data_IF_846029921728
#
_entry.id   IF_846029921728
#
_cell.length_a   1.000
_cell.length_b   1.000
_cell.length_c   1.000
_cell.angle_alpha   90.00
_cell.angle_beta   90.00
_cell.angle_gamma   90.00
#
_symmetry.space_group_name_H-M   'P 1'
#
loop_
_entity.id
_entity.type
_entity.pdbx_description
1 polymer ?
#
# COMPACT_ATOMS: atom_id res chain seq x y z
N UNK A 1 28.33 -1.87 8.63
CA UNK A 1 26.77 -1.60 7.77
C UNK A 1 25.82 -2.92 7.48
N UNK A 2 25.07 -3.27 8.62
CA UNK A 2 24.66 -4.39 8.73
C UNK A 2 22.86 -4.20 7.87
N UNK A 3 23.09 -4.39 6.27
CA UNK A 3 21.65 -4.06 5.53
C UNK A 3 21.20 -5.74 5.76
N UNK A 4 21.23 -6.49 6.54
CA UNK A 4 21.11 -7.81 6.41
C UNK A 4 19.68 -8.10 7.79
N UNK A 5 19.51 -9.37 8.06
CA UNK A 5 18.55 -10.14 8.84
C UNK A 5 18.33 -8.87 10.26
N UNK A 6 19.04 -8.53 10.87
CA UNK A 6 18.58 -7.23 11.70
C UNK A 6 17.91 -6.26 10.95
N UNK A 7 17.46 -5.78 10.33
CA UNK A 7 17.00 -4.85 9.43
C UNK A 7 15.12 -5.14 9.52
N UNK A 8 15.29 -6.51 9.17
CA UNK A 8 13.74 -7.24 9.02
C UNK A 8 12.75 -6.67 10.08
N UNK A 9 13.57 -7.66 11.32
CA UNK A 9 12.40 -6.90 11.95
C UNK A 9 12.08 -5.45 12.49
N UNK A 10 12.32 -4.41 11.90
CA UNK A 10 11.62 -3.46 11.57
C UNK A 10 10.27 -2.83 10.87
N UNK A 11 10.17 -3.87 9.91
CA UNK A 11 9.18 -4.43 9.08
C UNK A 11 7.53 -4.15 9.41
N UNK A 12 7.46 -4.98 10.40
CA UNK A 12 6.04 -5.60 11.27
C UNK A 12 5.41 -4.44 11.86
N UNK A 13 5.78 -3.20 11.46
CA UNK A 13 4.88 -1.61 11.55
C UNK A 13 3.72 -1.45 10.46
N UNK A 14 2.58 -0.73 11.11
CA UNK A 14 1.30 -0.12 10.67
C UNK A 14 1.48 -0.29 8.73
N UNK A 15 0.93 -1.71 8.57
CA UNK A 15 0.84 -1.88 7.15
C UNK A 15 0.06 -0.61 6.29
N UNK A 16 1.29 -0.44 4.98
CA UNK A 16 0.79 0.97 4.45
C UNK A 16 -0.11 0.85 3.38
N UNK A 17 -0.63 -0.60 2.89
CA UNK A 17 -1.19 -1.10 2.18
C UNK A 17 -2.88 -1.50 2.75
N UNK A 18 -3.94 -1.48 2.30
CA UNK A 18 -5.08 -1.93 2.78
C UNK A 18 -6.07 -2.20 1.37
N UNK A 19 -7.21 -2.72 1.57
CA UNK A 19 -8.24 -3.16 0.71
C UNK A 19 -8.50 -2.16 0.25
N UNK A 20 -8.39 -1.87 -0.97
CA UNK A 20 -9.55 -0.97 -1.88
C UNK A 20 -10.61 -0.84 -2.19
N UNK A 21 -11.94 -0.16 -1.86
CA UNK A 21 -13.02 -0.37 -2.08
C UNK A 21 -13.93 -0.38 -3.49
N UNK A 22 -12.48 0.31 -4.23
CA UNK A 22 -13.13 -0.23 -5.95
C UNK A 22 -12.93 -1.15 -6.35
N UNK A 23 -11.66 -1.67 -6.11
CA UNK A 23 -11.27 -2.94 -6.85
C UNK A 23 -10.60 -4.24 -6.15
N UNK A 24 -11.36 -3.93 -4.73
CA UNK A 24 -11.12 -5.01 -3.99
C UNK A 24 -9.39 -5.77 -3.72
N UNK A 25 -8.86 -5.29 -4.68
CA UNK A 25 -7.22 -5.55 -4.10
C UNK A 25 -6.94 -4.84 -3.03
N UNK A 26 -5.58 -5.64 -2.04
CA UNK A 26 -4.90 -4.85 -1.13
C UNK A 26 -4.16 -3.90 -1.55
N UNK A 27 -4.06 -2.64 -2.81
CA UNK A 27 -3.33 -2.06 -3.15
C UNK A 27 -3.42 -0.80 -2.71
N UNK A 28 -4.57 -0.22 -1.99
CA UNK A 28 -4.73 0.90 -1.13
C UNK A 28 -3.96 1.37 -0.02
N UNK A 29 -3.22 2.50 -0.58
CA UNK A 29 -2.30 3.40 0.72
C UNK A 29 -2.93 4.25 1.31
N UNK A 30 -3.16 3.71 2.95
CA UNK A 30 -3.71 4.31 3.62
C UNK A 30 -3.13 5.70 3.91
N UNK A 31 -1.88 6.43 3.86
CA UNK A 31 -1.60 7.74 4.15
C UNK A 31 -1.94 8.77 3.08
N UNK A 32 -2.27 7.55 1.88
CA UNK A 32 -2.34 8.86 0.79
C UNK A 32 -3.63 8.55 -0.35
N UNK A 33 -4.53 7.25 0.08
CA UNK A 33 -5.68 7.08 0.09
C UNK A 33 -5.83 6.89 -1.63
N UNK A 34 -4.88 6.56 -2.13
CA UNK A 34 -4.21 6.12 -3.72
C UNK A 34 -4.13 4.53 -4.09
N UNK A 35 -5.24 3.84 -4.31
CA UNK A 35 -5.08 2.49 -5.00
C UNK A 35 -4.00 2.38 -5.96
N UNK A 36 -2.99 1.22 -6.10
CA UNK A 36 -1.88 1.65 -6.60
C UNK A 36 -2.20 0.53 -7.95
N UNK A 37 -3.39 -0.39 -7.95
CA UNK A 37 -3.70 -1.12 -9.24
C UNK A 37 -4.97 -0.35 -9.93
N UNK A 38 -6.06 0.23 -9.17
CA UNK A 38 -6.88 0.39 -10.20
C UNK A 38 -6.61 2.39 -10.00
N UNK A 39 -6.11 3.25 -9.73
CA UNK A 39 -5.42 3.98 -9.59
C UNK A 39 -6.80 5.10 -8.81
N UNK A 40 -7.55 4.37 -7.68
CA UNK A 40 -8.91 5.21 -7.30
C UNK A 40 -7.86 5.71 -6.06
N UNK A 41 -8.61 7.34 -5.49
CA UNK A 41 -8.23 8.76 -5.12
C UNK A 41 -7.11 9.18 -6.19
N UNK A 42 -6.33 8.56 -7.56
CA UNK A 42 -5.92 9.52 -8.10
C UNK A 42 -6.39 9.96 -9.46
N UNK A 43 -7.28 9.09 -10.04
CA UNK A 43 -8.08 8.76 -11.20
C UNK A 43 -9.52 8.69 -10.99
N UNK A 44 -10.40 9.33 -11.73
CA UNK A 44 -11.90 8.85 -11.67
C UNK A 44 -12.20 7.68 -12.37
N UNK A 45 -11.42 7.32 -13.71
CA UNK A 45 -11.80 6.38 -14.30
C UNK A 45 -10.41 5.01 -14.09
N UNK A 46 -11.49 3.64 -13.72
CA UNK A 46 -10.72 2.39 -13.18
C UNK A 46 -10.04 2.71 -14.79
N UNK A 47 -8.37 1.97 -14.47
CA UNK A 47 -7.45 1.67 -15.19
C UNK A 47 -7.70 0.53 -15.33
#
# INVERSE_FOLDING_TARGET
MSKGTPSFGKHGKKHTHVRCPRCGKFALHRRRDICASCGYGRSKCLK
#
